data_IF_210040098505
#
_entry.id   IF_210040098505
#
_cell.length_a   1.000
_cell.length_b   1.000
_cell.length_c   1.000
_cell.angle_alpha   90.00
_cell.angle_beta   90.00
_cell.angle_gamma   90.00
#
_symmetry.space_group_name_H-M   'P 1'
#
loop_
_entity.id
_entity.type
_entity.pdbx_description
1 polymer ?
#
# COMPACT_ATOMS: atom_id res chain seq x y z
N UNK A 1 -26.78 -40.59 26.46
CA UNK A 1 -26.33 -40.36 25.12
C UNK A 1 -26.73 -39.34 24.35
N UNK A 2 -27.47 -38.62 23.67
CA UNK A 2 -28.08 -37.89 23.23
C UNK A 2 -27.18 -36.16 23.44
N UNK A 3 -27.17 -36.13 24.76
CA UNK A 3 -26.29 -35.01 25.43
C UNK A 3 -24.74 -35.11 25.19
N UNK A 4 -23.92 -36.36 24.99
CA UNK A 4 -22.72 -37.10 24.94
C UNK A 4 -22.52 -36.71 23.46
N UNK A 5 -23.53 -37.27 22.24
CA UNK A 5 -23.48 -36.96 20.94
C UNK A 5 -23.49 -35.53 20.69
N UNK A 6 -24.40 -34.94 20.98
CA UNK A 6 -24.19 -33.15 21.11
C UNK A 6 -23.00 -32.79 21.49
N UNK A 7 -22.40 -33.07 22.60
CA UNK A 7 -21.32 -32.12 22.69
C UNK A 7 -19.60 -33.06 21.78
N UNK A 8 -19.74 -33.83 21.24
CA UNK A 8 -19.20 -34.51 20.10
C UNK A 8 -19.68 -33.91 19.25
N UNK A 9 -20.80 -33.27 18.65
CA UNK A 9 -20.98 -32.92 17.59
C UNK A 9 -20.40 -31.03 17.66
N UNK A 10 -20.91 -30.69 18.29
CA UNK A 10 -20.27 -29.20 18.27
C UNK A 10 -18.58 -28.85 18.65
N UNK A 11 -17.80 -30.11 19.38
CA UNK A 11 -16.63 -30.61 19.25
C UNK A 11 -15.92 -30.46 18.11
N UNK A 12 -16.69 -31.45 17.28
CA UNK A 12 -16.03 -31.31 16.01
C UNK A 12 -15.97 -30.45 14.86
N UNK A 13 -17.12 -29.87 15.27
CA UNK A 13 -17.99 -28.71 14.15
C UNK A 13 -16.57 -27.64 14.42
N UNK A 14 -16.11 -27.20 16.35
CA UNK A 14 -15.77 -26.29 16.36
C UNK A 14 -14.15 -26.17 16.04
N UNK A 15 -13.95 -27.73 16.23
CA UNK A 15 -12.36 -27.57 15.44
C UNK A 15 -12.00 -27.48 14.30
N UNK A 16 -13.19 -28.46 13.60
CA UNK A 16 -13.10 -27.78 12.00
C UNK A 16 -13.19 -26.54 11.58
N UNK A 17 -13.71 -25.56 12.45
CA UNK A 17 -14.26 -24.05 12.34
C UNK A 17 -12.48 -23.00 12.33
N UNK A 18 -12.18 -23.42 13.61
CA UNK A 18 -11.16 -22.73 14.02
C UNK A 18 -9.81 -22.52 13.11
N UNK A 19 -9.76 -23.45 12.22
CA UNK A 19 -8.30 -23.03 11.40
C UNK A 19 -8.86 -22.61 9.90
N UNK A 20 -10.19 -22.31 9.53
CA UNK A 20 -11.05 -21.82 8.69
C UNK A 20 -11.30 -20.21 8.82
N UNK A 21 -10.99 -19.93 10.63
CA UNK A 21 -11.10 -18.41 10.88
C UNK A 21 -9.79 -17.76 10.49
N UNK A 22 -10.06 -16.70 9.47
CA UNK A 22 -8.96 -15.88 9.64
C UNK A 22 -8.32 -15.10 10.47
N UNK A 23 -7.41 -15.09 11.02
CA UNK A 23 -6.41 -14.25 12.15
C UNK A 23 -6.19 -13.08 11.33
N UNK A 24 -6.79 -12.12 11.58
CA UNK A 24 -6.03 -10.26 11.81
C UNK A 24 -5.68 -9.88 12.57
N UNK A 25 -4.62 -9.20 12.89
CA UNK A 25 -4.02 -8.98 13.97
C UNK A 25 -4.73 -7.74 14.13
N UNK A 26 -5.47 -6.87 13.87
CA UNK A 26 -6.37 -6.02 13.36
C UNK A 26 -7.33 -5.53 12.85
N UNK A 27 -8.84 -5.03 13.57
CA UNK A 27 -9.82 -4.51 12.18
C UNK A 27 -8.93 -4.03 11.61
N UNK A 28 -9.48 -4.07 10.24
CA UNK A 28 -8.88 -3.05 9.62
C UNK A 28 -9.62 -1.74 9.70
N UNK A 29 -9.45 -0.60 10.70
CA UNK A 29 -10.35 0.36 11.22
C UNK A 29 -10.12 0.99 9.93
N UNK A 30 -11.29 2.14 10.34
CA UNK A 30 -11.70 3.04 8.77
C UNK A 30 -10.28 4.19 8.93
N UNK A 31 -9.30 4.64 8.29
CA UNK A 31 -8.29 5.33 8.45
C UNK A 31 -8.83 6.44 7.51
N UNK A 32 -9.47 7.84 7.70
CA UNK A 32 -9.48 8.28 6.47
C UNK A 32 -8.15 8.77 5.53
N UNK A 33 -7.55 8.65 6.11
CA UNK A 33 -6.57 8.76 5.14
C UNK A 33 -5.18 8.23 4.60
N UNK A 34 -5.01 7.33 2.78
CA UNK A 34 -4.11 7.04 1.99
C UNK A 34 -3.34 7.78 1.98
N UNK A 35 -2.00 7.02 1.33
CA UNK A 35 -0.39 7.56 0.92
C UNK A 35 -0.63 6.51 -0.07
N UNK A 36 -0.07 7.31 -1.41
CA UNK A 36 0.25 7.07 -3.00
C UNK A 36 1.71 7.18 -2.93
N UNK A 37 2.42 6.36 -3.20
CA UNK A 37 3.71 6.88 -3.44
C UNK A 37 4.21 6.48 -5.30
N UNK A 38 4.85 7.15 -5.98
CA UNK A 38 4.57 6.95 -7.30
C UNK A 38 6.53 7.38 -7.35
N UNK A 39 7.25 6.24 -8.65
CA UNK A 39 8.63 6.18 -8.58
C UNK A 39 8.41 6.04 -10.37
N UNK A 40 9.26 7.17 -11.30
CA UNK A 40 8.84 7.14 -12.13
C UNK A 40 10.25 6.64 -12.50
N UNK A 41 10.70 6.50 -14.05
CA UNK A 41 12.08 5.85 -14.57
C UNK A 41 13.32 6.58 -14.03
N UNK A 42 14.17 6.00 -13.70
CA UNK A 42 15.86 6.92 -13.27
C UNK A 42 15.65 7.85 -14.27
N UNK A 43 16.02 8.95 -13.97
CA UNK A 43 16.55 10.19 -14.72
C UNK A 43 15.37 11.01 -15.24
N UNK A 44 14.39 10.90 -14.95
CA UNK A 44 13.10 11.49 -15.23
C UNK A 44 13.30 13.43 -14.55
N UNK A 45 12.99 13.86 -15.54
CA UNK A 45 12.75 15.26 -15.25
C UNK A 45 11.96 15.62 -14.63
N UNK A 46 11.78 16.23 -13.30
CA UNK A 46 11.08 17.07 -12.06
C UNK A 46 9.68 17.88 -13.05
N UNK A 47 9.73 18.20 -13.88
CA UNK A 47 8.19 18.21 -14.85
C UNK A 47 7.55 17.31 -15.11
N UNK A 48 8.47 16.18 -15.70
CA UNK A 48 7.64 15.15 -16.05
C UNK A 48 7.03 14.53 -15.12
N UNK A 49 7.53 14.02 -14.20
CA UNK A 49 7.14 12.92 -12.68
C UNK A 49 6.19 14.26 -12.25
N UNK A 50 5.98 15.76 -11.70
CA UNK A 50 5.00 16.38 -11.72
C UNK A 50 3.57 15.92 -12.32
N UNK A 51 4.30 16.37 -13.91
CA UNK A 51 2.78 15.94 -14.93
C UNK A 51 2.37 14.77 -14.64
N UNK A 52 2.75 13.42 -14.28
CA UNK A 52 2.45 12.20 -14.36
C UNK A 52 1.73 12.19 -12.37
N UNK A 53 2.45 12.83 -12.06
CA UNK A 53 1.81 13.00 -10.50
C UNK A 53 0.22 13.81 -10.47
N UNK A 54 0.28 14.93 -11.27
CA UNK A 54 -1.61 15.61 -11.62
C UNK A 54 -2.02 14.54 -12.34
N UNK A 55 -1.64 13.94 -13.32
CA UNK A 55 -2.83 13.13 -13.60
C UNK A 55 -3.49 11.81 -12.63
N UNK A 56 -2.31 11.42 -12.01
CA UNK A 56 -2.33 10.36 -10.73
C UNK A 56 -3.87 10.85 -9.96
N UNK A 57 -3.18 12.31 -9.15
CA UNK A 57 -4.37 12.97 -8.69
C UNK A 57 -5.55 13.14 -8.87
N UNK A 58 -5.83 13.49 -10.30
CA UNK A 58 -7.18 13.24 -11.07
C UNK A 58 -7.56 12.03 -11.23
N UNK A 59 -6.79 10.90 -11.82
CA UNK A 59 -7.28 9.75 -11.60
C UNK A 59 -8.05 9.29 -9.95
N UNK A 60 -7.31 9.83 -8.92
CA UNK A 60 -7.57 9.25 -7.92
C UNK A 60 -8.78 10.02 -7.01
N UNK A 61 -8.84 11.13 -7.79
CA UNK A 61 -9.68 12.33 -7.48
C UNK A 61 -11.26 11.50 -7.86
N UNK A 62 -11.07 10.53 -9.11
CA UNK A 62 -12.57 10.54 -10.68
C UNK A 62 -12.55 9.33 -8.93
N UNK A 63 -11.86 8.46 -9.23
CA UNK A 63 -12.09 6.98 -8.25
C UNK A 63 -12.74 7.18 -6.80
N UNK A 64 -12.54 8.01 -5.84
CA UNK A 64 -13.20 8.16 -4.54
C UNK A 64 -14.27 9.23 -4.97
N UNK A 65 -14.17 9.91 -5.55
CA UNK A 65 -15.11 10.75 -5.83
C UNK A 65 -14.91 11.74 -5.43
N UNK A 66 -14.98 13.22 -5.88
CA UNK A 66 -14.87 14.76 -5.53
C UNK A 66 -15.20 15.18 -4.51
N UNK A 67 -16.32 14.95 -3.53
CA UNK A 67 -16.99 15.12 -2.70
C UNK A 67 -16.00 14.44 -1.30
N UNK A 68 -16.10 13.07 -1.66
CA UNK A 68 -15.37 12.30 -0.59
C UNK A 68 -13.95 12.80 -0.28
N UNK A 69 -13.05 13.87 -0.97
CA UNK A 69 -12.18 14.10 -0.79
C UNK A 69 -11.80 15.22 0.15
N UNK A 70 -11.31 15.29 1.24
CA UNK A 70 -10.80 16.51 2.48
C UNK A 70 -9.72 17.26 1.82
N UNK A 71 -8.90 16.43 1.74
CA UNK A 71 -7.58 17.30 1.39
C UNK A 71 -6.61 16.72 0.29
N UNK A 72 -6.05 16.87 -0.86
CA UNK A 72 -5.02 16.21 -1.38
C UNK A 72 -3.84 16.97 -1.59
N UNK A 73 -2.79 16.47 -1.24
CA UNK A 73 -1.50 16.64 -0.96
C UNK A 73 -0.28 15.81 -1.80
N UNK A 74 0.62 17.01 -2.32
CA UNK A 74 1.60 15.87 -3.34
C UNK A 74 3.17 16.56 -3.40
N UNK A 75 4.02 15.91 -2.83
CA UNK A 75 5.36 16.20 -2.86
C UNK A 75 5.93 15.52 -4.31
N UNK A 76 6.42 16.34 -5.06
CA UNK A 76 7.28 15.61 -5.95
C UNK A 76 8.72 16.13 -6.02
N UNK A 77 9.63 15.16 -6.10
CA UNK A 77 11.39 15.53 -5.90
C UNK A 77 11.83 15.83 -4.98
N UNK A 78 12.97 16.01 -4.72
CA UNK A 78 13.01 15.98 -3.42
C UNK A 78 12.56 17.36 -2.34
N UNK A 79 12.54 17.62 -1.34
CA UNK A 79 12.40 18.47 -0.49
C UNK A 79 12.77 19.87 -0.38
N UNK A 80 12.71 20.98 -0.18
CA UNK A 80 13.98 22.23 0.21
C UNK A 80 14.34 21.69 1.39
N UNK A 81 15.45 22.08 1.31
CA UNK A 81 16.45 21.66 3.05
C UNK A 81 16.08 22.66 3.74
N UNK A 82 15.43 23.96 3.96
CA UNK A 82 14.80 24.72 4.58
C UNK A 82 13.85 24.13 5.99
N UNK A 83 13.16 22.56 5.11
CA UNK A 83 12.65 22.04 6.74
C UNK A 83 13.70 20.71 6.81
N UNK A 84 14.45 20.51 7.80
CA UNK A 84 15.55 19.52 7.79
C UNK A 84 14.53 18.09 8.58
N UNK A 85 13.39 18.54 8.75
CA UNK A 85 12.47 17.37 9.52
C UNK A 85 12.07 16.56 8.31
N UNK A 86 11.51 17.59 7.32
CA UNK A 86 10.33 16.98 6.02
C UNK A 86 11.35 15.40 5.42
N UNK A 87 12.35 15.33 5.03
CA UNK A 87 13.19 14.13 4.48
C UNK A 87 13.39 13.02 5.53
N UNK A 88 12.62 12.90 6.76
CA UNK A 88 12.72 12.23 7.99
C UNK A 88 11.77 11.40 7.94
N UNK A 89 10.40 12.03 7.53
CA UNK A 89 8.77 11.39 7.40
C UNK A 89 8.42 11.51 5.89
N UNK A 90 9.29 12.01 4.98
CA UNK A 90 8.54 11.99 3.66
C UNK A 90 10.04 11.87 2.48
N UNK A 91 10.15 10.45 2.90
CA UNK A 91 11.56 10.18 1.84
C UNK A 91 11.16 10.07 0.25
N UNK A 92 12.06 10.88 -0.20
CA UNK A 92 12.06 10.74 -2.14
C UNK A 92 13.67 10.49 -2.39
N UNK A 93 13.55 9.95 -3.19
CA UNK A 93 15.53 9.46 -3.71
C UNK A 93 15.81 10.61 -4.40
N UNK A 94 14.82 11.58 -5.64
CA UNK A 94 15.72 12.25 -6.49
C UNK A 94 14.34 12.41 -7.07
N UNK A 95 14.38 13.58 -7.83
CA UNK A 95 13.57 13.83 -8.86
C UNK A 95 12.30 12.98 -9.97
N UNK A 96 12.45 11.79 -9.42
CA UNK A 96 11.83 10.47 -10.03
C UNK A 96 10.40 10.29 -9.00
N UNK A 97 11.28 10.62 -7.96
CA UNK A 97 9.97 10.27 -6.91
C UNK A 97 9.08 11.43 -6.65
N UNK A 98 7.67 10.64 -6.17
CA UNK A 98 6.68 11.58 -5.86
C UNK A 98 5.69 10.58 -4.34
N UNK A 99 5.63 11.28 -3.85
CA UNK A 99 4.41 10.96 -2.70
C UNK A 99 3.07 12.00 -2.38
N UNK A 100 2.01 11.38 -2.78
CA UNK A 100 0.74 11.87 -2.62
C UNK A 100 -0.05 11.45 -1.11
N UNK A 101 -0.36 12.09 -0.70
CA UNK A 101 -1.54 11.89 0.51
C UNK A 101 -2.93 12.46 0.25
N UNK A 102 -3.31 11.30 0.58
CA UNK A 102 -4.98 11.75 0.11
C UNK A 102 -5.94 11.70 1.67
N UNK A 103 -6.41 12.99 1.91
CA UNK A 103 -7.33 12.99 3.24
C UNK A 103 -8.91 12.81 2.92
N UNK A 104 -9.86 11.75 3.13
CA UNK A 104 -11.21 11.43 2.84
C UNK A 104 -11.89 12.27 4.63
N UNK A 105 -13.34 12.56 4.05
CA UNK A 105 -14.26 12.68 4.87
C UNK A 105 -14.40 12.07 5.79
N UNK A 106 -14.50 12.25 6.96
CA UNK A 106 -14.71 11.09 7.88
C UNK A 106 -16.05 10.57 7.53
N UNK A 107 -17.08 11.08 7.10
CA UNK A 107 -18.42 10.24 6.81
C UNK A 107 -18.41 9.69 5.15
N UNK A 108 -17.09 9.76 4.69
CA UNK A 108 -17.00 9.12 3.62
C UNK A 108 -17.36 7.43 3.77
N UNK A 109 -18.01 6.77 3.25
CA UNK A 109 -18.29 5.42 3.29
C UNK A 109 -17.51 4.67 2.28
N UNK A 110 -16.02 5.23 2.07
CA UNK A 110 -14.99 4.17 0.63
C UNK A 110 -14.09 3.40 1.60
N UNK A 111 -14.73 2.21 0.91
CA UNK A 111 -13.86 0.65 1.04
C UNK A 111 -12.42 1.35 0.61
N UNK A 112 -11.51 1.23 1.43
CA UNK A 112 -10.34 2.02 0.75
C UNK A 112 -9.20 0.34 0.13
N UNK A 113 -9.44 -0.51 0.67
CA UNK A 113 -9.01 -2.20 -0.14
C UNK A 113 -9.58 -1.73 -1.60
N UNK A 114 -10.76 -1.52 -1.54
CA UNK A 114 -11.40 -1.58 -3.24
C UNK A 114 -10.73 -0.55 -3.82
N UNK A 115 -10.68 0.69 -3.46
CA UNK A 115 -10.19 1.66 -4.10
C UNK A 115 -8.86 1.65 -4.43
N UNK A 116 -7.89 0.55 -3.30
CA UNK A 116 -6.47 0.79 -3.87
C UNK A 116 -6.29 -0.18 -4.88
N UNK A 117 -7.12 -1.57 -4.99
CA UNK A 117 -7.49 -2.39 -6.09
C UNK A 117 -7.37 -2.21 -7.37
N UNK A 118 -8.06 -0.98 -7.39
CA UNK A 118 -9.20 -0.20 -8.74
C UNK A 118 -7.98 0.78 -9.20
N UNK A 119 -7.27 1.23 -8.12
CA UNK A 119 -5.98 2.51 -8.84
C UNK A 119 -5.25 1.37 -9.25
N UNK A 120 -4.55 0.24 -7.97
CA UNK A 120 -3.35 -0.48 -9.13
C UNK A 120 -3.86 -0.67 -10.35
N UNK A 121 -4.66 -1.37 -11.02
CA UNK A 121 -5.06 -1.49 -12.22
C UNK A 121 -5.30 -0.09 -13.10
N UNK A 122 -5.73 1.21 -12.78
CA UNK A 122 -6.26 2.27 -13.24
C UNK A 122 -4.46 2.77 -13.71
N UNK A 123 -3.87 3.13 -12.53
CA UNK A 123 -2.70 3.56 -12.36
C UNK A 123 -1.85 2.69 -13.56
N UNK A 124 -1.56 1.56 -13.26
CA UNK A 124 -0.52 1.08 -14.14
C UNK A 124 -1.28 0.53 -15.53
N UNK A 125 -1.97 0.77 -15.52
CA UNK A 125 -2.77 1.31 -17.39
C UNK A 125 -2.22 2.83 -17.92
N UNK A 126 -2.60 3.71 -16.68
CA UNK A 126 -2.15 4.92 -17.37
C UNK A 126 -0.87 5.51 -17.83
N UNK A 127 0.60 4.44 -16.95
CA UNK A 127 2.00 4.78 -17.15
C UNK A 127 2.31 3.48 -16.67
N UNK A 128 2.41 2.75 -17.96
CA UNK A 128 3.16 1.35 -17.79
C UNK A 128 5.03 1.66 -17.37
N UNK A 129 5.09 2.57 -17.23
CA UNK A 129 6.61 3.06 -16.63
C UNK A 129 7.25 3.42 -15.62
N UNK A 130 5.98 3.54 -14.51
CA UNK A 130 6.03 4.03 -13.08
C UNK A 130 5.39 2.67 -11.87
N UNK A 131 6.09 3.48 -10.88
CA UNK A 131 6.06 2.21 -10.15
C UNK A 131 5.16 2.65 -9.06
N UNK A 132 3.52 1.90 -9.12
CA UNK A 132 2.98 2.85 -7.33
C UNK A 132 2.86 1.70 -6.62
N UNK A 133 3.22 2.21 -5.30
CA UNK A 133 3.04 2.03 -3.89
C UNK A 133 2.00 2.65 -3.35
N UNK A 134 1.17 1.30 -2.19
CA UNK A 134 0.09 2.26 -1.19
C UNK A 134 0.35 1.83 0.27
N UNK A 135 0.46 2.50 0.45
CA UNK A 135 0.98 2.83 2.10
C UNK A 135 -0.36 3.35 3.06
N UNK A 136 -0.61 2.97 4.08
CA UNK A 136 -1.50 3.00 4.85
C UNK A 136 -0.65 4.27 5.79
N UNK A 137 -1.64 5.61 5.71
CA UNK A 137 -1.08 6.56 5.94
C UNK A 137 -1.60 6.69 7.67
N UNK A 138 -1.72 5.32 8.58
CA UNK A 138 -2.11 5.09 9.86
C UNK A 138 -0.89 4.60 10.86
N UNK A 139 -0.70 5.97 11.80
CA UNK A 139 0.53 5.31 12.36
C UNK A 139 0.64 3.64 13.02
N UNK A 140 -0.50 3.13 13.50
CA UNK A 140 -0.64 2.16 13.83
C UNK A 140 0.11 0.56 12.89
N UNK A 141 -0.48 0.70 11.11
CA UNK A 141 0.21 -0.09 10.59
C UNK A 141 1.78 0.63 10.21
N UNK A 142 2.18 1.76 10.18
CA UNK A 142 3.68 2.24 9.75
C UNK A 142 4.46 1.23 10.66
N UNK A 143 4.25 1.71 12.26
CA UNK A 143 4.73 0.52 13.11
C UNK A 143 5.04 -0.43 12.36
N UNK A 144 3.68 -1.05 13.10
CA UNK A 144 3.78 -2.31 12.25
C UNK A 144 4.60 -3.20 11.19
N UNK A 145 4.36 -2.21 10.16
CA UNK A 145 5.03 -2.65 8.46
C UNK A 145 6.97 -2.53 9.48
N UNK A 146 7.13 -1.96 10.24
CA UNK A 146 8.70 -1.69 10.36
C UNK A 146 9.00 -0.69 9.47
N UNK A 147 8.29 0.24 8.76
CA UNK A 147 8.82 0.80 7.28
C UNK A 147 9.03 0.24 6.08
N UNK A 148 8.63 -0.85 6.06
CA UNK A 148 7.83 -1.58 4.98
C UNK A 148 6.78 -0.45 4.29
N UNK A 149 7.06 -0.34 3.00
CA UNK A 149 5.65 0.11 2.21
C UNK A 149 4.72 -0.54 1.89
N UNK A 150 5.09 -1.57 1.89
CA UNK A 150 4.41 -2.95 2.00
C UNK A 150 3.73 -3.80 2.38
N UNK A 151 2.49 -4.44 2.76
CA UNK A 151 1.72 -4.74 4.20
C UNK A 151 3.08 -6.54 3.88
N UNK A 152 3.58 -7.06 2.62
CA UNK A 152 4.33 -7.86 2.85
C UNK A 152 5.47 -7.77 2.26
N UNK A 153 6.71 -8.05 3.13
CA UNK A 153 8.23 -7.81 2.25
C UNK A 153 8.69 -8.89 2.64
N UNK A 154 9.51 -9.25 1.63
CA UNK A 154 10.47 -10.15 1.64
C UNK A 154 12.18 -9.79 1.77
N UNK A 155 12.69 -9.91 3.00
CA UNK A 155 14.08 -9.44 2.77
C UNK A 155 15.07 -10.29 2.90
N UNK A 156 16.00 -10.71 1.88
CA UNK A 156 17.04 -11.10 1.53
C UNK A 156 18.39 -10.65 1.93
N UNK A 157 18.88 -11.66 3.35
CA UNK A 157 20.38 -11.12 4.02
C UNK A 157 21.09 -11.98 3.27
N UNK A 158 22.22 -11.53 3.22
CA UNK A 158 23.46 -11.88 2.44
C UNK A 158 24.74 -11.03 2.76
N UNK A 159 26.18 -12.33 2.98
CA UNK A 159 27.45 -11.63 3.56
C UNK A 159 28.39 -10.99 1.65
N UNK A 160 27.36 -11.95 0.96
CA UNK A 160 28.65 -11.66 -0.43
C UNK A 160 27.54 -10.73 -1.17
N UNK A 161 28.16 -9.37 -1.88
CA UNK A 161 27.46 -8.90 -2.96
C UNK A 161 27.80 -9.47 -4.17
N UNK A 162 27.68 -10.57 -4.47
CA UNK A 162 27.89 -11.43 -5.81
C UNK A 162 26.55 -11.16 -6.06
N UNK A 163 26.09 -11.01 -7.21
CA UNK A 163 24.56 -10.64 -7.71
C UNK A 163 23.41 -11.79 -7.72
N UNK A 164 22.45 -11.83 -6.39
CA UNK A 164 22.00 -13.15 -5.99
C UNK A 164 20.39 -13.06 -6.75
N UNK A 165 20.39 -12.39 -8.17
CA UNK A 165 19.84 -12.21 -8.70
C UNK A 165 18.31 -13.09 -8.71
N UNK A 166 19.02 -14.28 -8.84
CA UNK A 166 18.00 -15.38 -9.35
C UNK A 166 16.54 -15.61 -8.17
N UNK A 167 17.39 -15.82 -6.79
CA UNK A 167 16.70 -16.38 -5.80
C UNK A 167 15.16 -15.05 -5.29
N UNK A 168 15.35 -13.64 -5.52
CA UNK A 168 14.19 -12.79 -5.17
C UNK A 168 13.29 -12.39 -6.58
N UNK A 169 13.90 -13.08 -7.44
CA UNK A 169 12.90 -13.06 -8.71
C UNK A 169 11.90 -13.86 -8.71
N UNK A 170 12.41 -15.12 -8.28
CA UNK A 170 11.65 -16.39 -8.18
C UNK A 170 10.55 -15.98 -6.81
N UNK A 171 10.92 -15.95 -5.98
CA UNK A 171 9.70 -15.24 -4.79
C UNK A 171 8.51 -14.30 -5.39
N UNK A 172 9.33 -13.69 -5.61
CA UNK A 172 8.45 -12.20 -6.57
C UNK A 172 7.85 -13.39 -7.70
N UNK A 173 7.89 -13.41 -8.03
CA UNK A 173 6.86 -14.10 -9.58
C UNK A 173 6.10 -15.18 -8.52
N UNK A 174 6.02 -16.35 -7.55
CA UNK A 174 5.29 -17.03 -6.59
C UNK A 174 4.19 -15.84 -5.87
N UNK A 175 4.67 -14.78 -5.40
CA UNK A 175 4.08 -13.71 -4.40
C UNK A 175 2.90 -13.11 -5.35
N UNK A 176 3.30 -12.85 -6.52
CA UNK A 176 2.30 -12.02 -7.87
C UNK A 176 1.04 -12.93 -8.15
N UNK A 177 1.42 -14.47 -8.00
CA UNK A 177 0.29 -15.66 -8.03
C UNK A 177 -0.77 -16.16 -7.04
N UNK A 178 -0.59 -15.19 -5.57
CA UNK A 178 -1.57 -15.14 -4.81
C UNK A 178 -2.91 -14.64 -4.94
N UNK A 179 -4.06 -14.84 -4.58
CA UNK A 179 -5.25 -13.72 -5.00
C UNK A 179 -4.89 -12.78 -4.12
N UNK A 180 -5.35 -11.51 -3.97
CA UNK A 180 -5.44 -10.33 -3.33
C UNK A 180 -6.19 -10.50 -1.92
#
# INVERSE_FOLDING_TARGET
MLLVVYFVLCGTIIIALVPRIGTRIFPSVYNGPFEVRLRAPTGTNIETTAKITRQCLQAIGKEVGPKNVKLTLSYVGLQPPDNPIGPIYLWTAGPEDAVIDVQLHDQARVDIPKVEAALRLKLAALEPGVRFSFDPSDIINRVMSFGAHNPVQVNAAGRICRPTWPLPARSKQSCWALPP
#
